data_IF_391206435851
#
_entry.id   IF_391206435851
#
_cell.length_a   1.000
_cell.length_b   1.000
_cell.length_c   1.000
_cell.angle_alpha   90.00
_cell.angle_beta   90.00
_cell.angle_gamma   90.00
#
_symmetry.space_group_name_H-M   'P 1'
#
loop_
_entity.id
_entity.type
_entity.pdbx_description
1 polymer ?
#
# COMPACT_ATOMS: atom_id res chain seq x y z
N UNK A 1 -21.65 -24.85 10.35
CA UNK A 1 -21.91 -23.61 9.33
C UNK A 1 -20.40 -22.95 8.99
N UNK A 2 -19.88 -22.78 9.85
CA UNK A 2 -18.60 -21.72 9.57
C UNK A 2 -17.73 -21.90 8.46
N UNK A 3 -17.55 -23.26 7.99
CA UNK A 3 -16.68 -23.82 6.96
C UNK A 3 -17.60 -23.18 5.75
N UNK A 4 -19.13 -23.30 5.37
CA UNK A 4 -19.74 -23.44 4.46
C UNK A 4 -19.94 -21.28 4.42
N UNK A 5 -19.81 -20.96 5.44
CA UNK A 5 -19.56 -19.23 5.52
C UNK A 5 -18.60 -18.83 4.72
N UNK A 6 -16.80 -19.37 4.70
CA UNK A 6 -15.92 -18.95 4.67
C UNK A 6 -15.77 -19.29 3.16
N UNK A 7 -16.46 -20.94 2.55
CA UNK A 7 -16.51 -20.83 1.38
C UNK A 7 -17.27 -19.72 0.33
N UNK A 8 -18.35 -19.80 0.99
CA UNK A 8 -19.45 -18.44 0.82
C UNK A 8 -19.07 -16.92 0.34
N UNK A 9 -18.12 -17.12 0.94
CA UNK A 9 -17.64 -15.28 1.54
C UNK A 9 -16.60 -15.29 -0.12
N UNK A 10 -14.95 -16.42 0.28
CA UNK A 10 -14.71 -16.63 -0.85
C UNK A 10 -14.92 -16.20 -2.26
N UNK A 11 -16.30 -16.99 -2.73
CA UNK A 11 -17.04 -17.07 -3.67
C UNK A 11 -17.71 -15.89 -4.16
N UNK A 12 -18.18 -15.70 -3.23
CA UNK A 12 -18.84 -14.09 -3.71
C UNK A 12 -17.71 -13.03 -3.63
N UNK A 13 -16.86 -12.45 -2.91
CA UNK A 13 -15.80 -12.05 -3.18
C UNK A 13 -14.75 -12.00 -4.59
N UNK A 14 -14.96 -13.46 -5.18
CA UNK A 14 -14.36 -13.75 -5.97
C UNK A 14 -14.73 -13.16 -7.18
N UNK A 15 -16.43 -13.50 -6.92
CA UNK A 15 -17.44 -13.12 -8.60
C UNK A 15 -17.95 -11.47 -8.32
N UNK A 16 -17.24 -10.93 -7.35
CA UNK A 16 -17.95 -9.45 -7.61
C UNK A 16 -17.22 -8.61 -6.94
N UNK A 17 -15.96 -8.98 -7.65
CA UNK A 17 -14.72 -7.06 -7.74
C UNK A 17 -15.26 -6.55 -8.56
N UNK A 18 -16.62 -6.27 -8.83
CA UNK A 18 -17.03 -5.46 -9.75
C UNK A 18 -17.99 -4.57 -8.74
N UNK A 19 -19.01 -5.15 -7.77
CA UNK A 19 -19.76 -4.56 -6.96
C UNK A 19 -19.15 -3.81 -5.97
N UNK A 20 -18.63 -2.61 -5.35
CA UNK A 20 -18.32 -2.09 -4.11
C UNK A 20 -18.92 -2.08 -3.11
N UNK A 21 -20.40 -2.09 -3.23
CA UNK A 21 -21.42 -2.24 -2.04
C UNK A 21 -21.44 -3.45 -1.64
N UNK A 22 -21.24 -4.65 -2.37
CA UNK A 22 -21.56 -6.31 -1.64
C UNK A 22 -20.07 -6.13 -1.58
N UNK A 23 -18.69 -5.77 -1.97
CA UNK A 23 -17.64 -6.05 -1.03
C UNK A 23 -17.85 -5.41 -0.33
N UNK A 24 -18.22 -4.26 0.56
CA UNK A 24 -18.14 -3.73 1.78
C UNK A 24 -19.05 -4.22 3.03
N UNK A 25 -20.13 -4.91 2.19
CA UNK A 25 -21.05 -6.02 3.30
C UNK A 25 -20.34 -7.19 3.52
N UNK A 26 -19.67 -7.85 2.72
CA UNK A 26 -18.82 -8.97 2.65
C UNK A 26 -18.37 -8.93 3.40
N UNK A 27 -16.79 -8.02 3.83
CA UNK A 27 -15.99 -7.18 4.12
C UNK A 27 -16.14 -7.01 5.81
N UNK A 28 -17.46 -6.73 6.24
CA UNK A 28 -18.19 -6.24 7.47
C UNK A 28 -18.91 -7.51 8.29
N UNK A 29 -18.88 -8.61 7.01
CA UNK A 29 -19.70 -9.72 7.85
C UNK A 29 -18.42 -10.27 8.11
N UNK A 30 -17.52 -10.88 7.28
CA UNK A 30 -16.06 -11.10 8.03
C UNK A 30 -15.06 -10.58 8.86
N UNK A 31 -15.38 -8.74 8.97
CA UNK A 31 -14.64 -8.41 10.60
C UNK A 31 -15.83 -8.39 11.59
N UNK A 32 -17.52 -8.45 11.44
CA UNK A 32 -17.76 -8.97 12.57
C UNK A 32 -17.79 -10.17 12.75
N UNK A 33 -17.38 -11.55 12.57
CA UNK A 33 -16.87 -12.68 12.81
C UNK A 33 -15.59 -12.97 13.57
N UNK A 34 -14.70 -11.92 13.01
CA UNK A 34 -13.38 -11.69 13.35
C UNK A 34 -13.17 -11.24 14.71
N UNK A 35 -14.22 -10.38 15.03
CA UNK A 35 -14.25 -9.74 16.44
C UNK A 35 -14.70 -10.51 17.49
N UNK A 36 -16.16 -11.36 17.01
CA UNK A 36 -16.55 -12.72 17.61
C UNK A 36 -15.34 -13.12 18.39
N UNK A 37 -15.32 -13.36 19.82
CA UNK A 37 -14.23 -14.42 20.34
C UNK A 37 -15.26 -15.50 20.58
N UNK A 38 -16.39 -15.83 20.54
CA UNK A 38 -16.62 -17.23 20.23
C UNK A 38 -16.71 -18.06 19.18
N UNK A 39 -16.06 -17.31 17.93
CA UNK A 39 -15.75 -17.82 17.05
C UNK A 39 -14.02 -17.82 16.40
N UNK A 40 -13.47 -19.39 16.42
CA UNK A 40 -11.96 -19.58 15.96
C UNK A 40 -11.56 -19.69 14.87
N UNK A 41 -11.35 -18.44 14.26
CA UNK A 41 -11.26 -18.37 12.46
C UNK A 41 -9.98 -19.01 11.89
N UNK A 42 -9.00 -19.34 13.07
CA UNK A 42 -7.45 -19.93 13.04
C UNK A 42 -7.47 -20.97 11.68
N UNK A 43 -8.34 -21.87 12.08
CA UNK A 43 -8.43 -23.28 11.27
C UNK A 43 -8.51 -22.96 9.29
N UNK A 44 -9.18 -21.55 9.68
CA UNK A 44 -9.54 -21.00 7.96
C UNK A 44 -8.62 -19.67 7.38
N UNK A 45 -7.60 -19.58 8.21
CA UNK A 45 -6.97 -18.48 7.92
C UNK A 45 -6.17 -18.52 6.25
N UNK A 46 -5.51 -20.26 6.35
CA UNK A 46 -5.46 -20.18 5.17
C UNK A 46 -6.31 -20.17 3.75
N UNK A 47 -7.37 -20.27 3.75
CA UNK A 47 -8.40 -19.55 2.99
C UNK A 47 -9.19 -18.69 3.09
N UNK A 48 -8.93 -17.56 3.91
CA UNK A 48 -9.74 -16.39 4.15
C UNK A 48 -8.67 -15.45 4.19
N UNK A 49 -7.40 -15.30 4.02
CA UNK A 49 -6.41 -14.39 3.50
C UNK A 49 -6.09 -13.95 2.51
N UNK A 50 -5.79 -15.51 1.36
CA UNK A 50 -5.65 -15.47 0.15
C UNK A 50 -6.80 -14.33 -0.44
N UNK A 51 -8.26 -14.74 -0.10
CA UNK A 51 -9.34 -13.40 -0.67
C UNK A 51 -9.30 -11.84 0.01
N UNK A 52 -8.75 -11.82 1.14
CA UNK A 52 -8.47 -10.57 1.48
C UNK A 52 -7.37 -10.32 0.68
N UNK A 53 -6.39 -10.26 0.45
CA UNK A 53 -4.88 -10.88 -0.52
C UNK A 53 -5.68 -10.39 -1.72
N UNK A 54 -6.33 -10.72 -2.35
CA UNK A 54 -7.19 -10.19 -3.58
C UNK A 54 -8.01 -8.98 -3.36
N UNK A 55 -8.72 -8.55 -2.67
CA UNK A 55 -9.02 -6.90 -2.60
C UNK A 55 -7.97 -6.36 -2.52
N UNK A 56 -6.97 -7.09 -1.92
CA UNK A 56 -5.85 -5.59 -1.64
C UNK A 56 -5.02 -5.16 -2.62
N UNK A 57 -4.68 -6.44 -3.55
CA UNK A 57 -3.61 -7.08 -4.85
C UNK A 57 -4.58 -6.81 -6.08
N UNK A 58 -5.94 -7.00 -6.45
CA UNK A 58 -6.45 -7.20 -7.69
C UNK A 58 -6.06 -5.75 -8.35
N UNK A 59 -6.36 -5.91 -10.20
CA UNK A 59 -5.82 -4.94 -10.79
C UNK A 59 -7.01 -3.90 -11.05
N UNK A 60 -8.28 -4.25 -11.09
CA UNK A 60 -9.27 -3.77 -11.16
C UNK A 60 -10.42 -4.54 -9.87
N UNK A 61 -10.90 -3.38 -9.22
CA UNK A 61 -11.97 -3.54 -8.36
C UNK A 61 -13.04 -2.28 -8.63
N UNK A 62 -14.06 -2.62 -9.00
CA UNK A 62 -15.11 -1.66 -9.04
C UNK A 62 -15.05 -0.78 -10.87
N UNK A 63 -14.45 -1.35 -11.75
CA UNK A 63 -14.59 -1.29 -12.96
C UNK A 63 -15.77 -2.17 -13.44
N UNK A 64 -16.75 -1.49 -13.51
CA UNK A 64 -17.50 -1.76 -15.21
C UNK A 64 -16.93 -1.46 -16.16
N UNK A 65 -16.88 -3.22 -16.75
CA UNK A 65 -16.44 -3.43 -18.37
C UNK A 65 -16.83 -2.17 -18.92
N UNK A 66 -16.35 -1.38 -19.91
CA UNK A 66 -16.44 -0.49 -20.77
C UNK A 66 -17.67 -0.18 -21.47
N UNK A 67 -18.23 0.22 -21.05
CA UNK A 67 -20.15 0.51 -21.42
C UNK A 67 -20.46 1.86 -21.13
N UNK A 68 -20.12 2.73 -21.83
CA UNK A 68 -20.20 4.10 -21.92
C UNK A 68 -18.90 5.44 -22.12
N UNK A 69 -19.51 5.09 -23.61
CA UNK A 69 -19.07 6.45 -24.79
C UNK A 69 -19.86 7.89 -24.06
N UNK A 70 -19.53 8.02 -22.76
CA UNK A 70 -20.14 9.50 -22.41
C UNK A 70 -18.65 10.14 -21.73
N UNK A 71 -18.35 11.03 -23.45
CA UNK A 71 -17.27 11.65 -23.19
C UNK A 71 -17.53 13.23 -22.11
N UNK A 72 -17.06 13.46 -21.21
CA UNK A 72 -17.58 14.61 -20.35
C UNK A 72 -17.29 14.77 -19.10
N UNK A 73 -17.17 16.08 -19.07
CA UNK A 73 -16.97 16.26 -17.53
C UNK A 73 -17.37 15.23 -16.13
N UNK A 74 -18.48 14.82 -16.40
CA UNK A 74 -19.58 13.71 -15.40
C UNK A 74 -18.49 12.55 -15.49
N UNK A 75 -17.87 11.79 -16.66
CA UNK A 75 -16.91 10.76 -16.71
C UNK A 75 -15.34 10.53 -15.84
N UNK A 76 -14.91 11.73 -15.76
CA UNK A 76 -14.05 12.10 -14.71
C UNK A 76 -14.48 12.22 -13.64
N UNK A 77 -15.26 13.06 -13.20
CA UNK A 77 -15.73 12.75 -11.50
C UNK A 77 -16.59 11.18 -10.69
N UNK A 78 -17.41 10.39 -11.83
CA UNK A 78 -17.44 9.61 -11.55
C UNK A 78 -15.91 8.17 -11.45
N UNK A 79 -15.54 8.60 -12.64
CA UNK A 79 -14.19 7.92 -12.29
C UNK A 79 -13.08 7.98 -11.14
N UNK A 80 -13.03 9.29 -10.45
CA UNK A 80 -12.73 9.45 -9.52
C UNK A 80 -13.82 9.39 -8.13
N UNK A 81 -15.07 9.38 -8.36
CA UNK A 81 -15.56 8.65 -7.03
C UNK A 81 -15.20 6.77 -7.04
N UNK A 82 -15.54 6.05 -8.08
CA UNK A 82 -14.98 4.56 -8.06
C UNK A 82 -13.94 4.74 -7.74
N UNK A 83 -12.71 5.50 -7.83
CA UNK A 83 -11.62 5.18 -7.42
C UNK A 83 -11.49 5.22 -5.57
N UNK A 84 -12.17 6.25 -5.30
CA UNK A 84 -12.11 6.91 -3.76
C UNK A 84 -12.93 5.73 -2.79
N UNK A 85 -13.94 4.68 -3.60
CA UNK A 85 -14.82 3.74 -3.44
C UNK A 85 -13.59 2.21 -3.24
N UNK A 86 -13.06 2.47 -4.33
CA UNK A 86 -11.94 1.34 -4.65
C UNK A 86 -10.58 1.10 -3.27
N UNK A 87 -10.11 2.73 -3.31
CA UNK A 87 -9.50 2.74 -2.07
C UNK A 87 -10.15 2.32 -0.51
N UNK A 88 -10.96 3.14 -0.49
CA UNK A 88 -12.19 2.75 0.98
C UNK A 88 -12.08 1.23 1.08
N UNK A 89 -12.08 0.21 0.72
CA UNK A 89 -12.48 -0.81 0.35
C UNK A 89 -11.24 -1.79 0.66
N UNK A 90 -9.97 -1.49 -0.24
CA UNK A 90 -8.53 -1.56 0.03
C UNK A 90 -8.06 -1.36 2.03
N UNK A 91 -8.88 -0.55 2.25
CA UNK A 91 -8.07 0.36 3.60
C UNK A 91 -9.10 -0.67 4.33
N UNK A 92 -9.89 -1.19 4.07
CA UNK A 92 -11.12 -1.75 4.85
C UNK A 92 -10.64 -3.13 4.99
N UNK A 93 -9.66 -3.73 3.87
CA UNK A 93 -9.34 -5.19 3.72
C UNK A 93 -7.74 -5.22 4.31
N UNK A 94 -6.92 -3.56 4.00
CA UNK A 94 -6.06 -3.60 5.28
C UNK A 94 -5.93 -3.88 6.58
N UNK A 95 -7.19 -3.04 7.37
CA UNK A 95 -7.53 -3.20 8.53
C UNK A 95 -7.95 -4.79 9.08
N UNK A 96 -8.72 -4.97 8.22
CA UNK A 96 -9.21 -6.77 8.40
C UNK A 96 -7.64 -7.37 8.66
N UNK A 97 -6.82 -7.23 7.65
CA UNK A 97 -5.44 -8.06 7.57
C UNK A 97 -4.73 -7.80 8.40
N UNK A 98 -4.63 -6.59 9.46
CA UNK A 98 -4.34 -5.99 10.10
C UNK A 98 -4.76 -6.83 12.03
N UNK A 99 -6.12 -6.99 12.14
CA UNK A 99 -6.31 -6.83 13.14
C UNK A 99 -6.07 -9.23 12.92
N UNK A 100 -6.04 -9.78 12.17
CA UNK A 100 -5.41 -11.08 11.63
C UNK A 100 -4.33 -11.28 12.46
N UNK A 101 -3.49 -10.45 11.86
CA UNK A 101 -1.51 -10.49 11.77
C UNK A 101 -1.89 -9.92 13.41
N UNK A 102 -2.00 -8.99 13.94
CA UNK A 102 -1.91 -8.61 15.52
C UNK A 102 -2.41 -9.15 16.03
N UNK A 103 -3.45 -9.90 16.32
CA UNK A 103 -4.48 -10.86 17.55
C UNK A 103 -3.61 -12.21 18.17
N UNK A 104 -2.87 -11.38 18.61
CA UNK A 104 -1.97 -12.78 19.60
C UNK A 104 -2.99 -14.23 20.05
N UNK A 105 -4.02 -13.41 20.78
CA UNK A 105 -5.10 -14.20 21.12
C UNK A 105 -5.72 -15.17 20.20
N UNK A 106 -5.91 -14.88 19.13
CA UNK A 106 -6.61 -15.34 18.19
C UNK A 106 -5.28 -16.44 17.22
N UNK A 107 -4.03 -16.16 17.46
CA UNK A 107 -3.07 -16.81 17.40
C UNK A 107 -2.20 -17.84 18.16
N UNK A 108 -3.25 -19.25 18.43
CA UNK A 108 -2.81 -19.72 19.38
C UNK A 108 -1.18 -21.37 19.30
N UNK A 109 -1.55 -21.09 17.62
CA UNK A 109 -0.79 -22.27 16.83
C UNK A 109 0.62 -21.60 16.17
N UNK A 110 0.91 -20.66 16.23
CA UNK A 110 2.05 -19.22 15.56
C UNK A 110 1.85 -20.05 13.70
N UNK A 111 0.80 -20.23 13.36
CA UNK A 111 0.67 -20.65 12.19
C UNK A 111 0.74 -19.40 11.68
N UNK A 112 0.41 -18.10 11.38
CA UNK A 112 0.87 -16.98 11.15
C UNK A 112 2.40 -16.38 11.01
N UNK A 113 3.04 -16.59 11.98
CA UNK A 113 4.53 -16.52 11.95
C UNK A 113 5.44 -17.31 10.88
N UNK A 114 4.79 -18.62 10.83
CA UNK A 114 5.35 -19.35 10.43
C UNK A 114 5.20 -19.89 9.16
N UNK A 115 4.27 -19.58 8.46
CA UNK A 115 3.04 -20.32 7.26
C UNK A 115 2.46 -19.08 6.54
N UNK A 116 1.76 -17.88 6.95
CA UNK A 116 1.03 -16.52 6.52
C UNK A 116 1.63 -16.04 6.13
N UNK A 117 2.60 -15.71 7.01
CA UNK A 117 3.57 -14.25 6.72
C UNK A 117 4.70 -14.49 5.68
N UNK A 118 5.22 -15.84 5.81
CA UNK A 118 6.33 -16.18 4.18
C UNK A 118 5.29 -15.58 3.25
N UNK A 119 4.41 -16.36 3.32
CA UNK A 119 3.58 -16.25 1.62
C UNK A 119 2.86 -14.98 1.30
N UNK A 120 2.72 -14.34 2.08
CA UNK A 120 2.06 -12.71 2.30
C UNK A 120 3.29 -11.94 1.75
N UNK A 121 4.59 -12.03 2.10
CA UNK A 121 5.82 -11.65 2.04
C UNK A 121 6.49 -11.86 0.17
N UNK A 122 6.05 -12.88 0.03
CA UNK A 122 6.40 -13.69 -1.68
C UNK A 122 5.66 -13.32 -2.43
N UNK A 123 4.14 -12.87 -1.97
CA UNK A 123 2.89 -12.61 -3.35
C UNK A 123 3.42 -10.96 -3.05
N UNK A 124 3.74 -9.85 -2.28
CA UNK A 124 4.08 -8.53 -1.96
C UNK A 124 5.35 -8.58 -2.89
N UNK A 125 6.45 -9.02 -2.43
CA UNK A 125 7.67 -8.97 -3.63
C UNK A 125 7.05 -9.63 -5.10
N UNK A 126 6.49 -10.44 -5.31
CA UNK A 126 6.26 -11.06 -6.90
C UNK A 126 5.30 -9.47 -7.56
N UNK A 127 4.40 -8.72 -6.69
CA UNK A 127 3.75 -7.77 -7.07
C UNK A 127 4.57 -6.74 -7.11
N UNK A 128 5.66 -5.97 -6.27
CA UNK A 128 6.57 -4.98 -6.62
C UNK A 128 7.42 -5.08 -7.04
N UNK A 129 7.80 -6.18 -7.99
CA UNK A 129 8.66 -6.26 -8.98
C UNK A 129 8.12 -6.34 -10.31
N UNK A 130 6.83 -6.61 -10.11
CA UNK A 130 6.14 -6.55 -11.64
C UNK A 130 5.83 -5.25 -11.71
N UNK A 131 6.28 -4.16 -12.56
CA UNK A 131 6.66 -2.98 -12.89
C UNK A 131 5.56 -2.86 -13.86
N UNK A 132 4.76 -3.16 -13.91
CA UNK A 132 3.34 -3.09 -14.88
C UNK A 132 1.88 -3.31 -13.77
N UNK A 133 2.14 -3.40 -12.63
CA UNK A 133 0.76 -3.11 -11.92
C UNK A 133 0.03 -1.62 -12.11
N UNK A 134 -1.26 -2.07 -11.41
CA UNK A 134 -1.68 -0.69 -11.40
C UNK A 134 -1.93 -0.15 -10.18
N UNK A 135 -2.05 1.70 -9.74
CA UNK A 135 -2.33 2.18 -8.77
C UNK A 135 -2.47 1.39 -8.01
N UNK A 136 -3.47 0.82 -8.03
CA UNK A 136 -4.44 -0.04 -6.86
C UNK A 136 -3.78 -1.07 -6.62
N UNK A 137 -3.27 -2.10 -6.90
CA UNK A 137 -2.56 -2.90 -6.91
C UNK A 137 -1.23 -2.42 -5.73
N UNK A 138 -0.32 -1.43 -6.57
CA UNK A 138 0.54 -0.65 -5.58
C UNK A 138 0.49 -0.49 -4.62
N UNK A 139 -0.86 0.42 -4.24
CA UNK A 139 -1.33 0.99 -3.57
C UNK A 139 -1.60 -0.27 -1.98
N UNK A 140 -2.33 -1.51 -2.76
CA UNK A 140 -2.02 -2.23 -1.45
C UNK A 140 -1.38 -2.84 -0.68
N UNK A 141 -0.24 -2.93 -2.06
CA UNK A 141 1.27 -3.72 -1.25
C UNK A 141 1.89 -3.07 -0.61
N UNK A 142 2.22 -1.37 -0.71
CA UNK A 142 2.17 -0.54 0.67
C UNK A 142 1.73 -0.74 2.37
N UNK A 143 0.21 -0.89 2.01
CA UNK A 143 -0.54 -1.04 2.67
C UNK A 143 -0.44 -2.44 3.72
N UNK A 144 -0.37 -3.39 3.27
CA UNK A 144 0.19 -4.64 3.69
C UNK A 144 1.92 -4.44 4.08
N UNK A 145 2.88 -3.86 3.30
CA UNK A 145 4.01 -3.55 4.08
C UNK A 145 4.08 -2.61 5.43
N UNK A 146 3.15 -1.74 5.28
CA UNK A 146 2.78 -1.37 6.52
C UNK A 146 2.12 -1.61 7.51
N UNK A 147 1.35 -2.73 7.44
CA UNK A 147 0.70 -3.38 8.88
C UNK A 147 1.53 -4.40 9.15
N UNK A 148 2.62 -4.79 8.08
CA UNK A 148 3.39 -6.05 8.37
C UNK A 148 4.82 -4.97 9.09
N UNK A 149 5.43 -4.06 8.54
CA UNK A 149 6.83 -3.43 9.05
C UNK A 149 6.09 -2.74 10.90
N UNK A 150 4.96 -2.32 10.86
CA UNK A 150 4.56 -2.26 12.08
C UNK A 150 4.84 -3.25 13.15
N UNK A 151 4.85 -4.53 13.19
CA UNK A 151 5.43 -5.45 14.28
C UNK A 151 7.39 -5.75 13.99
N UNK A 152 7.47 -5.58 12.95
CA UNK A 152 9.31 -5.66 12.23
C UNK A 152 9.37 -4.72 11.08
N UNK A 153 10.16 -3.91 12.01
CA UNK A 153 10.65 -2.99 10.71
C UNK A 153 11.79 -3.43 9.33
N UNK A 154 12.28 -4.57 9.84
CA UNK A 154 13.59 -5.14 8.82
C UNK A 154 12.90 -5.14 7.23
N UNK A 155 11.55 -5.37 7.89
CA UNK A 155 10.79 -5.66 6.54
C UNK A 155 10.63 -4.49 5.42
N UNK A 156 10.68 -3.35 6.03
CA UNK A 156 10.55 -1.75 5.79
C UNK A 156 11.98 -1.91 4.79
N UNK A 157 12.80 -2.03 5.80
CA UNK A 157 14.53 -1.84 5.61
C UNK A 157 15.18 -2.37 4.45
N UNK A 158 14.75 -4.11 4.21
CA UNK A 158 14.44 -5.12 3.01
C UNK A 158 13.67 -4.25 1.41
N UNK A 159 12.68 -3.67 1.95
CA UNK A 159 12.15 -2.87 0.52
C UNK A 159 13.05 -1.86 0.20
N UNK A 160 13.67 -0.47 1.30
CA UNK A 160 13.77 0.21 0.88
C UNK A 160 15.32 0.44 -0.17
N UNK A 161 15.91 -0.92 0.26
CA UNK A 161 17.01 -1.09 -1.02
C UNK A 161 16.36 -1.35 -2.52
N UNK A 162 15.08 -1.65 -2.90
CA UNK A 162 14.57 -1.32 -3.89
C UNK A 162 13.64 -0.38 -4.54
N UNK A 163 13.77 0.32 -3.59
CA UNK A 163 12.48 1.47 -3.75
C UNK A 163 13.33 2.65 -4.75
N UNK A 164 14.11 2.98 -4.79
CA UNK A 164 15.13 3.96 -5.38
C UNK A 164 14.69 3.58 -7.09
N UNK A 165 15.34 2.24 -7.52
CA UNK A 165 14.88 1.36 -8.62
C UNK A 165 13.53 1.49 -9.00
N UNK A 166 12.71 0.98 -8.22
CA UNK A 166 11.08 1.21 -8.00
C UNK A 166 10.78 2.38 -8.72
N UNK A 167 10.62 3.52 -7.89
CA UNK A 167 10.51 4.96 -8.12
C UNK A 167 11.00 5.31 -9.65
N UNK A 168 12.03 5.21 -9.98
CA UNK A 168 12.53 5.69 -11.39
C UNK A 168 11.72 5.10 -12.81
N UNK A 169 11.02 3.95 -12.19
CA UNK A 169 10.58 2.91 -13.18
C UNK A 169 9.13 3.43 -13.40
N UNK A 170 8.34 3.70 -11.70
CA UNK A 170 6.66 3.56 -11.47
C UNK A 170 6.47 4.97 -11.61
N UNK A 171 7.42 5.39 -10.99
CA UNK A 171 6.99 6.94 -10.44
C UNK A 171 8.05 7.71 -11.21
N UNK A 172 8.21 7.74 -12.70
CA UNK A 172 9.42 8.58 -12.82
C UNK A 172 8.90 10.28 -12.66
N UNK A 173 10.01 11.48 -12.47
CA UNK A 173 10.17 12.52 -12.87
C UNK A 173 9.61 13.10 -13.91
N UNK A 174 8.81 14.16 -13.77
CA UNK A 174 8.43 14.52 -15.14
C UNK A 174 9.86 15.39 -15.46
N UNK A 175 10.89 14.98 -16.57
CA UNK A 175 11.91 15.32 -17.07
C UNK A 175 11.54 16.78 -17.22
N UNK A 176 12.48 17.63 -17.20
CA UNK A 176 12.52 19.04 -16.93
C UNK A 176 13.20 19.20 -18.32
N UNK A 177 12.69 18.51 -19.03
CA UNK A 177 13.14 18.36 -20.75
C UNK A 177 13.09 20.39 -21.55
N UNK A 178 14.28 20.40 -20.80
CA UNK A 178 14.63 21.94 -21.66
C UNK A 178 13.97 21.98 -23.18
N UNK A 179 13.10 22.95 -23.50
CA UNK A 179 12.14 22.72 -24.86
C UNK A 179 13.00 22.35 -25.92
N UNK A 180 13.67 21.93 -26.41
CA UNK A 180 14.44 21.12 -27.83
C UNK A 180 14.39 20.04 -28.51
N UNK A 181 13.29 19.26 -28.32
CA UNK A 181 13.21 18.07 -28.92
C UNK A 181 12.20 17.61 -28.97
N UNK A 182 11.19 18.30 -29.94
CA UNK A 182 9.72 17.97 -30.33
C UNK A 182 9.84 16.43 -31.35
N UNK A 183 8.78 15.69 -31.04
CA UNK A 183 8.66 14.37 -31.53
C UNK A 183 9.19 12.77 -31.43
N UNK A 184 9.16 12.57 -29.65
CA UNK A 184 9.10 10.93 -29.34
C UNK A 184 8.73 11.13 -28.61
N UNK A 185 7.90 11.69 -26.87
CA UNK A 185 7.07 11.58 -26.15
C UNK A 185 5.74 11.01 -25.93
N UNK A 186 5.40 10.24 -26.95
CA UNK A 186 3.49 9.89 -27.06
C UNK A 186 3.75 9.03 -25.97
N UNK A 187 4.26 8.27 -24.82
CA UNK A 187 4.11 7.30 -23.87
C UNK A 187 2.61 7.63 -23.34
N UNK A 188 1.67 7.49 -23.06
CA UNK A 188 0.67 7.71 -22.40
C UNK A 188 1.05 7.54 -20.71
N UNK A 189 0.72 8.82 -20.29
CA UNK A 189 0.89 8.71 -18.57
C UNK A 189 0.35 7.70 -18.16
N UNK A 190 1.02 7.09 -17.93
CA UNK A 190 0.55 5.72 -16.86
C UNK A 190 -0.66 5.71 -15.76
N UNK A 191 -0.04 6.79 -15.13
CA UNK A 191 -0.87 7.26 -13.56
C UNK A 191 -1.02 8.65 -13.92
N UNK A 192 -2.57 9.22 -13.21
CA UNK A 192 -2.96 10.14 -13.20
C UNK A 192 -2.83 11.18 -12.06
N UNK A 193 -2.44 12.44 -12.24
CA UNK A 193 -2.07 13.05 -11.07
C UNK A 193 -2.69 13.02 -10.37
N UNK A 194 -3.94 12.66 -9.89
CA UNK A 194 -4.27 12.30 -8.40
C UNK A 194 -3.94 10.98 -8.02
N UNK A 195 -3.68 9.89 -8.73
CA UNK A 195 -3.50 8.29 -8.72
C UNK A 195 -1.95 8.51 -7.98
N UNK A 196 -0.92 9.55 -8.53
CA UNK A 196 0.82 9.32 -8.27
C UNK A 196 0.24 10.18 -6.27
N UNK A 197 -0.43 11.18 -6.12
CA UNK A 197 -0.32 12.11 -5.02
C UNK A 197 -0.67 10.73 -4.45
N UNK A 198 -1.80 9.93 -4.40
CA UNK A 198 -2.12 9.04 -3.55
C UNK A 198 -1.30 7.54 -3.36
N UNK A 199 -0.28 7.58 -4.40
CA UNK A 199 0.92 6.79 -4.02
C UNK A 199 2.11 7.27 -3.37
N UNK A 200 2.07 8.24 -4.29
CA UNK A 200 3.50 9.19 -2.74
C UNK A 200 2.94 9.28 -1.69
N UNK A 201 1.57 9.54 -0.71
CA UNK A 201 0.80 9.35 0.47
C UNK A 201 1.10 7.81 0.98
N UNK A 202 0.67 7.04 0.50
CA UNK A 202 0.89 5.62 0.98
C UNK A 202 2.60 5.53 1.01
N UNK A 203 2.98 5.74 0.37
CA UNK A 203 4.87 5.70 0.12
C UNK A 203 5.47 6.21 1.39
N UNK A 204 5.02 7.79 1.61
CA UNK A 204 5.64 8.62 2.72
C UNK A 204 4.70 7.43 4.29
N UNK A 205 3.41 7.12 4.19
CA UNK A 205 2.97 5.98 5.50
C UNK A 205 3.77 4.78 5.46
N UNK A 206 4.30 4.24 4.57
CA UNK A 206 5.52 3.38 4.53
C UNK A 206 6.99 3.92 4.99
N UNK A 207 7.41 4.99 4.86
CA UNK A 207 8.44 5.55 5.55
C UNK A 207 8.68 5.81 6.69
N UNK A 208 7.50 6.26 7.64
CA UNK A 208 6.90 6.61 8.68
C UNK A 208 6.81 5.32 10.21
N UNK A 209 6.71 4.32 8.96
CA UNK A 209 6.50 3.11 10.09
C UNK A 209 8.26 3.07 10.59
N UNK A 210 9.57 3.14 10.06
CA UNK A 210 10.46 3.44 10.26
C UNK A 210 11.03 4.42 11.95
N UNK A 211 9.89 5.59 12.07
CA UNK A 211 10.00 5.90 13.04
C UNK A 211 9.92 5.99 14.29
N UNK A 212 9.20 4.29 14.24
CA UNK A 212 9.56 3.19 15.70
C UNK A 212 10.81 3.11 16.07
N UNK A 213 12.32 2.91 15.09
CA UNK A 213 13.46 2.54 15.06
C UNK A 213 14.07 4.00 16.28
N UNK A 214 13.56 5.55 15.97
CA UNK A 214 13.94 6.06 16.09
C UNK A 214 14.43 6.11 17.59
N UNK A 215 15.77 6.28 18.16
CA UNK A 215 15.91 6.48 19.67
C UNK A 215 15.27 7.98 20.27
N UNK A 216 14.86 7.78 21.20
CA UNK A 216 13.89 9.25 21.80
C UNK A 216 14.66 10.58 22.23
N UNK A 217 16.27 10.52 21.63
CA UNK A 217 17.63 11.55 21.78
C UNK A 217 17.49 12.55 20.81
N UNK A 218 16.68 12.02 19.61
CA UNK A 218 17.21 13.06 18.59
C UNK A 218 15.81 14.03 18.35
N UNK A 219 15.45 14.38 19.67
CA UNK A 219 14.64 15.89 19.94
C UNK A 219 15.75 17.21 19.64
N UNK A 220 16.44 17.24 19.39
CA UNK A 220 17.42 17.99 19.41
C UNK A 220 17.58 18.88 17.84
N UNK A 221 16.95 17.78 16.97
CA UNK A 221 17.54 18.24 15.25
C UNK A 221 16.28 18.49 14.69
N UNK A 222 15.10 18.09 15.43
CA UNK A 222 14.10 17.99 14.87
C UNK A 222 13.32 19.34 14.09
N UNK A 223 14.06 20.35 14.67
CA UNK A 223 13.87 21.70 13.45
C UNK A 223 14.84 22.17 12.94
N UNK A 224 15.29 21.40 12.60
CA UNK A 224 16.65 21.51 11.66
C UNK A 224 16.42 20.86 10.10
N UNK A 225 16.64 21.95 8.93
CA UNK A 225 16.21 21.74 7.37
C UNK A 225 17.25 20.74 7.27
N UNK A 226 17.61 19.51 6.29
CA UNK A 226 18.10 18.97 5.63
C UNK A 226 19.39 19.44 4.89
N UNK A 227 20.60 19.12 5.35
CA UNK A 227 21.44 19.81 4.34
C UNK A 227 21.52 19.30 3.16
N UNK A 228 22.18 19.74 2.20
CA UNK A 228 22.27 19.55 0.59
C UNK A 228 22.86 18.07 0.35
N UNK A 229 24.44 17.63 1.42
CA UNK A 229 24.50 16.73 1.19
C UNK A 229 23.79 15.19 2.01
N UNK A 230 22.76 15.61 3.36
CA UNK A 230 21.63 14.93 3.46
C UNK A 230 20.35 14.57 2.75
N UNK A 231 20.14 15.96 1.82
CA UNK A 231 19.07 15.29 0.63
C UNK A 231 19.34 14.60 -0.26
N UNK A 232 20.87 14.88 -0.77
CA UNK A 232 21.58 13.95 -2.00
C UNK A 232 21.40 12.58 -1.76
N UNK A 233 21.64 12.18 -0.31
CA UNK A 233 21.71 10.68 0.25
C UNK A 233 20.11 9.94 -0.14
N UNK A 234 19.46 10.88 0.45
CA UNK A 234 18.09 10.39 0.70
C UNK A 234 16.88 10.52 -1.00
N UNK A 235 17.59 10.83 -1.72
CA UNK A 235 17.42 10.92 -3.38
C UNK A 235 17.71 9.84 -3.52
N UNK A 236 19.02 9.69 -3.13
CA UNK A 236 19.59 7.81 -3.71
C UNK A 236 18.92 6.70 -3.23
N UNK A 237 17.85 6.87 -2.16
CA UNK A 237 17.53 5.78 -1.61
C UNK A 237 15.53 6.00 -1.55
N UNK A 238 15.24 7.00 -1.76
CA UNK A 238 13.67 7.27 -2.01
C UNK A 238 13.75 7.34 -3.71
N UNK A 239 14.23 7.81 -4.50
CA UNK A 239 13.81 8.65 -5.55
C UNK A 239 13.25 9.97 -5.87
N UNK A 240 13.82 10.40 -6.94
CA UNK A 240 13.37 11.68 -6.80
C UNK A 240 11.93 12.65 -6.85
N UNK A 241 11.01 11.61 -7.21
CA UNK A 241 9.17 11.95 -6.90
C UNK A 241 8.54 11.27 -5.74
N UNK A 242 9.61 10.73 -4.98
CA UNK A 242 9.47 10.64 -2.94
C UNK A 242 9.75 11.43 -2.75
N UNK A 243 11.13 11.98 -2.71
CA UNK A 243 11.88 13.37 -2.33
C UNK A 243 11.66 14.88 -2.40
N UNK A 244 10.65 15.06 -3.78
CA UNK A 244 10.03 16.13 -3.69
C UNK A 244 8.67 16.04 -3.18
N UNK A 245 7.90 15.02 -2.69
CA UNK A 245 7.02 15.25 -1.84
C UNK A 245 7.44 15.34 -0.51
N UNK A 246 8.76 14.37 0.12
CA UNK A 246 9.45 14.60 1.32
C UNK A 246 9.59 16.17 1.67
N UNK A 247 9.47 16.75 0.05
CA UNK A 247 10.08 18.01 0.25
C UNK A 247 9.29 18.96 0.85
N UNK A 248 7.38 18.73 0.10
CA UNK A 248 6.54 19.71 0.40
C UNK A 248 5.91 19.00 2.09
N UNK A 249 6.25 18.47 2.92
CA UNK A 249 5.91 18.19 4.32
C UNK A 249 6.67 19.01 5.51
N UNK A 250 6.30 19.01 6.28
CA UNK A 250 6.91 19.61 7.48
C UNK A 250 8.14 19.55 8.06
N UNK A 251 8.84 20.00 8.64
CA UNK A 251 10.65 20.11 8.78
C UNK A 251 10.49 19.15 9.66
N UNK A 252 10.05 18.72 10.87
CA UNK A 252 9.85 17.88 11.87
C UNK A 252 9.75 16.43 10.92
N UNK A 253 8.47 16.21 10.22
CA UNK A 253 8.33 15.21 9.77
C UNK A 253 9.18 14.69 8.76
N UNK A 254 10.09 15.64 7.86
CA UNK A 254 11.27 15.33 7.05
C UNK A 254 12.10 14.72 7.54
N UNK A 255 12.78 15.68 8.57
CA UNK A 255 13.45 15.11 9.46
C UNK A 255 13.78 13.86 10.10
N UNK A 256 12.32 13.56 10.74
CA UNK A 256 12.36 12.16 11.59
C UNK A 256 12.33 10.81 10.42
N UNK A 257 11.75 11.54 8.93
CA UNK A 257 11.92 10.25 7.72
C UNK A 257 13.31 10.16 7.57
N UNK A 258 14.33 11.47 7.34
CA UNK A 258 15.98 10.84 7.18
C UNK A 258 16.40 10.31 8.29
N UNK A 259 16.03 10.74 9.39
CA UNK A 259 16.93 10.36 10.62
C UNK A 259 16.45 8.24 10.79
N UNK A 260 15.36 8.05 10.85
CA UNK A 260 14.81 7.04 10.79
C UNK A 260 15.43 6.13 9.20
N UNK A 261 15.82 6.14 8.35
CA UNK A 261 16.05 5.62 7.62
C UNK A 261 17.55 5.52 7.55
N UNK A 262 18.64 6.06 8.30
CA UNK A 262 19.69 6.33 8.37
C UNK A 262 20.20 6.05 9.51
N UNK A 263 19.57 6.52 10.49
CA UNK A 263 20.41 6.40 11.88
C UNK A 263 19.85 4.86 12.79
N UNK A 264 18.70 4.42 12.61
CA UNK A 264 17.55 4.14 13.09
C UNK A 264 18.25 2.31 13.11
N UNK A 265 19.16 1.86 12.71
CA UNK A 265 20.37 0.65 12.27
C UNK A 265 21.05 0.69 13.45
N UNK A 266 21.35 1.07 14.65
CA UNK A 266 21.93 1.01 15.76
C UNK A 266 21.27 -0.05 16.64
#
# INVERSE_FOLDING_TARGET
LLPYFIAFINEQITYNLHDLEKLTTLLEMVFSILVNKDFSLEPYYNSLIPCILTLLLAKNIGKLEEKSTENGEDAAAQQDALLDKSLAIRNFSSQVLAHILSNKDLNKSNIIEKTIKPKIIRTILKTFLDKNRSMGTYYGCFKILIIMGSNNTEIIRWFLGNLFNWCEVVLPEADNKDAMDVEESGKPQRFTDKEKQILLDVILEFLEVLNKDLPNLIAENANKELTTEEQAKLVKVVGGSVFSKIGSIEIERKRKIYESIFLGII
#
